data_IF_484971959852
#
_entry.id   IF_484971959852
#
_cell.length_a   1.000
_cell.length_b   1.000
_cell.length_c   1.000
_cell.angle_alpha   90.00
_cell.angle_beta   90.00
_cell.angle_gamma   90.00
#
_symmetry.space_group_name_H-M   'P 1'
#
loop_
_entity.id
_entity.type
_entity.pdbx_description
1 polymer ?
#
# COMPACT_ATOMS: atom_id res chain seq x y z
N UNK A 1 42.58 -94.82 -39.18
CA UNK A 1 42.74 -93.55 -37.95
C UNK A 1 41.14 -94.23 -36.62
N UNK A 2 41.59 -94.77 -36.05
CA UNK A 2 40.69 -94.88 -34.85
C UNK A 2 40.03 -94.07 -34.43
N UNK A 3 38.72 -94.40 -34.54
CA UNK A 3 37.46 -93.56 -33.88
C UNK A 3 38.38 -93.58 -31.93
N UNK A 4 37.94 -92.06 -31.21
CA UNK A 4 38.65 -92.02 -29.92
C UNK A 4 37.30 -92.37 -29.52
N UNK A 5 38.34 -93.16 -28.08
CA UNK A 5 37.06 -94.24 -27.52
C UNK A 5 36.57 -93.27 -26.14
N UNK A 6 35.41 -94.38 -25.65
CA UNK A 6 34.38 -93.58 -25.27
C UNK A 6 34.78 -92.99 -23.80
N UNK A 7 36.61 -93.38 -23.36
CA UNK A 7 37.59 -92.77 -22.28
C UNK A 7 37.99 -91.88 -22.65
N UNK A 8 38.91 -91.83 -24.01
CA UNK A 8 39.08 -90.32 -24.15
C UNK A 8 37.97 -89.32 -24.31
N UNK A 9 37.33 -89.40 -24.90
CA UNK A 9 35.62 -88.25 -24.83
C UNK A 9 35.64 -87.78 -23.41
N UNK A 10 35.55 -88.84 -22.49
CA UNK A 10 35.20 -88.58 -20.99
C UNK A 10 36.79 -87.53 -20.57
N UNK A 11 37.78 -88.53 -20.22
CA UNK A 11 38.50 -87.62 -19.80
C UNK A 11 38.71 -86.09 -20.37
N UNK A 12 38.57 -85.53 -21.97
CA UNK A 12 38.88 -84.46 -22.45
C UNK A 12 37.30 -83.86 -22.01
N UNK A 13 36.19 -84.54 -22.04
CA UNK A 13 35.06 -83.90 -21.40
C UNK A 13 34.99 -83.06 -19.89
N UNK A 14 35.64 -84.09 -18.75
CA UNK A 14 36.25 -83.95 -17.48
C UNK A 14 37.23 -82.69 -17.33
N UNK A 15 38.46 -82.68 -18.28
CA UNK A 15 39.57 -81.96 -18.45
C UNK A 15 38.76 -80.31 -18.71
N UNK A 16 37.85 -80.33 -20.02
CA UNK A 16 36.90 -78.95 -19.94
C UNK A 16 36.25 -78.85 -18.66
N UNK A 17 35.61 -79.92 -18.05
CA UNK A 17 34.73 -79.77 -17.27
C UNK A 17 35.66 -78.58 -16.02
N UNK A 18 36.87 -79.09 -15.86
CA UNK A 18 37.98 -78.34 -14.74
C UNK A 18 38.59 -77.32 -15.17
N UNK A 19 38.62 -77.01 -16.20
CA UNK A 19 38.96 -75.52 -16.96
C UNK A 19 37.57 -74.65 -16.63
N UNK A 20 36.09 -74.90 -17.17
CA UNK A 20 35.38 -74.22 -17.60
C UNK A 20 34.82 -74.23 -15.83
N UNK A 21 34.92 -74.95 -14.84
CA UNK A 21 34.70 -74.67 -13.65
C UNK A 21 36.09 -73.29 -13.15
N UNK A 22 37.48 -73.33 -13.66
CA UNK A 22 38.73 -72.30 -13.12
C UNK A 22 38.12 -70.76 -13.57
N UNK A 23 37.93 -71.39 -15.21
CA UNK A 23 37.45 -69.91 -15.66
C UNK A 23 36.37 -68.88 -15.25
N UNK A 24 35.28 -69.66 -14.94
CA UNK A 24 34.34 -69.41 -14.10
C UNK A 24 34.41 -68.40 -12.62
N UNK A 25 35.72 -69.27 -11.81
CA UNK A 25 35.73 -68.96 -10.66
C UNK A 25 36.90 -67.53 -10.93
N UNK A 26 37.70 -67.52 -11.83
CA UNK A 26 38.46 -66.55 -12.60
C UNK A 26 37.55 -65.30 -13.08
N UNK A 27 36.44 -65.82 -13.55
CA UNK A 27 35.35 -64.14 -13.44
C UNK A 27 35.02 -64.21 -12.40
N UNK A 28 34.57 -64.69 -11.78
CA UNK A 28 34.20 -64.31 -10.08
C UNK A 28 34.85 -63.43 -9.32
N UNK A 29 36.40 -64.40 -9.25
CA UNK A 29 37.12 -63.43 -8.57
C UNK A 29 37.42 -62.11 -9.12
N UNK A 30 37.43 -61.91 -10.59
CA UNK A 30 37.45 -60.84 -11.01
C UNK A 30 36.59 -59.66 -11.19
N UNK A 31 34.87 -60.28 -11.01
CA UNK A 31 34.02 -59.89 -10.31
C UNK A 31 34.32 -59.29 -9.08
N UNK A 32 34.52 -60.22 -8.37
CA UNK A 32 34.90 -59.19 -6.36
C UNK A 32 35.63 -58.38 -6.65
N UNK A 33 36.98 -58.55 -7.45
CA UNK A 33 38.17 -57.16 -7.29
C UNK A 33 37.63 -56.28 -7.99
N UNK A 34 36.63 -56.35 -9.13
CA UNK A 34 36.20 -54.99 -9.67
C UNK A 34 35.42 -54.35 -8.23
N UNK A 35 34.40 -54.82 -8.14
CA UNK A 35 33.38 -54.56 -6.94
C UNK A 35 33.74 -54.06 -5.59
N UNK A 36 35.05 -54.90 -5.42
CA UNK A 36 36.52 -53.73 -4.20
C UNK A 36 36.78 -52.73 -4.46
N UNK A 37 37.51 -53.11 -5.59
CA UNK A 37 37.81 -51.20 -6.34
C UNK A 37 36.60 -50.46 -6.55
N UNK A 38 35.76 -50.68 -6.94
CA UNK A 38 34.76 -49.61 -6.81
C UNK A 38 34.39 -48.88 -5.45
N UNK A 39 34.08 -50.40 -4.76
CA UNK A 39 34.05 -49.79 -3.23
C UNK A 39 34.95 -48.77 -2.86
N UNK A 40 36.01 -49.29 -2.86
CA UNK A 40 37.12 -49.02 -2.24
C UNK A 40 37.23 -46.97 -2.73
N UNK A 41 37.20 -47.69 -4.34
CA UNK A 41 36.90 -45.99 -4.61
C UNK A 41 35.62 -44.82 -4.53
N UNK A 42 34.66 -45.55 -4.02
CA UNK A 42 33.69 -44.54 -3.64
C UNK A 42 34.32 -44.12 -2.02
N UNK A 43 34.66 -45.19 -1.16
CA UNK A 43 34.71 -44.77 0.18
C UNK A 43 35.99 -43.75 -0.04
N UNK A 44 36.90 -44.02 -0.83
CA UNK A 44 37.86 -43.00 -0.71
C UNK A 44 37.24 -41.58 -1.61
N UNK A 45 36.36 -41.10 -2.25
CA UNK A 45 35.27 -40.48 -2.54
C UNK A 45 34.29 -39.57 -1.52
N UNK A 46 34.09 -40.64 -0.70
CA UNK A 46 33.11 -40.27 0.84
C UNK A 46 34.47 -39.50 1.95
N UNK A 47 35.40 -40.02 1.79
CA UNK A 47 36.55 -39.77 2.89
C UNK A 47 37.05 -38.22 2.80
N UNK A 48 36.97 -37.70 0.75
CA UNK A 48 37.97 -36.46 0.64
C UNK A 48 36.11 -35.54 0.79
N UNK A 49 34.99 -35.72 0.59
CA UNK A 49 33.74 -34.64 0.87
C UNK A 49 34.17 -34.57 2.38
N UNK A 50 34.19 -35.47 3.09
CA UNK A 50 34.20 -35.71 4.37
C UNK A 50 35.29 -34.27 4.96
N UNK A 51 36.36 -34.40 4.37
CA UNK A 51 37.46 -33.76 4.74
C UNK A 51 37.21 -32.58 4.65
N UNK A 52 36.54 -32.30 2.88
CA UNK A 52 36.14 -31.00 2.63
C UNK A 52 34.88 -30.03 3.73
N UNK A 53 34.08 -30.73 3.83
CA UNK A 53 33.14 -30.82 4.97
C UNK A 53 34.05 -30.63 6.81
N UNK A 54 34.86 -30.99 6.95
CA UNK A 54 35.56 -30.50 8.01
C UNK A 54 36.64 -29.36 8.12
N UNK A 55 36.76 -28.68 6.84
CA UNK A 55 38.10 -27.67 6.17
C UNK A 55 37.13 -26.92 6.49
N UNK A 56 36.02 -26.97 5.96
CA UNK A 56 34.15 -25.80 5.85
C UNK A 56 34.16 -25.63 6.89
N UNK A 57 33.77 -26.29 7.86
CA UNK A 57 33.20 -25.74 9.50
C UNK A 57 34.31 -26.10 10.15
N UNK A 58 35.96 -26.24 9.57
CA UNK A 58 37.10 -25.38 10.56
C UNK A 58 37.12 -24.12 10.28
N UNK A 59 37.44 -23.96 8.74
CA UNK A 59 37.37 -22.13 8.51
C UNK A 59 36.05 -21.40 8.76
N UNK A 60 34.52 -22.22 9.34
CA UNK A 60 33.49 -21.24 10.10
C UNK A 60 33.82 -21.00 11.49
N UNK A 61 34.79 -21.56 12.24
CA UNK A 61 35.16 -21.67 13.43
C UNK A 61 35.79 -20.41 13.73
N UNK A 62 36.73 -19.70 13.11
CA UNK A 62 37.32 -18.57 12.88
C UNK A 62 36.29 -17.63 12.60
N UNK A 63 35.44 -17.78 12.40
CA UNK A 63 33.89 -16.54 12.16
C UNK A 63 33.51 -16.23 13.44
N UNK A 64 33.88 -15.45 14.18
CA UNK A 64 33.43 -15.27 15.68
C UNK A 64 31.86 -14.55 15.12
N UNK A 65 31.08 -14.86 15.79
CA UNK A 65 29.98 -14.13 15.84
C UNK A 65 30.01 -12.54 15.86
N UNK A 66 30.29 -11.78 14.89
CA UNK A 66 29.92 -10.30 15.56
C UNK A 66 28.70 -10.01 16.40
N UNK A 67 28.70 -9.77 17.74
CA UNK A 67 27.89 -8.87 18.65
C UNK A 67 27.27 -8.11 18.15
N UNK A 68 26.28 -7.60 17.64
CA UNK A 68 25.88 -6.42 17.31
C UNK A 68 25.70 -5.89 18.40
N UNK A 69 26.13 -4.13 18.75
CA UNK A 69 25.96 -3.76 20.19
C UNK A 69 24.50 -3.69 20.15
N UNK A 70 23.68 -3.90 20.94
CA UNK A 70 22.18 -2.84 21.04
C UNK A 70 22.74 -1.88 21.82
N UNK A 71 22.73 -0.76 20.42
CA UNK A 71 22.17 0.47 20.95
C UNK A 71 20.97 0.77 21.44
N UNK A 72 21.69 0.92 23.26
CA UNK A 72 20.31 1.79 23.63
C UNK A 72 20.35 3.02 22.58
N UNK A 73 18.82 3.33 22.82
CA UNK A 73 18.18 4.27 22.42
C UNK A 73 18.35 5.59 22.62
N UNK A 74 19.54 6.02 22.41
CA UNK A 74 20.06 7.75 23.03
C UNK A 74 18.97 8.29 22.97
N UNK A 75 18.96 9.26 23.60
CA UNK A 75 17.70 10.55 23.10
C UNK A 75 18.29 10.82 22.01
N UNK A 76 17.92 10.79 21.29
CA UNK A 76 17.98 11.83 19.47
C UNK A 76 17.17 12.69 19.55
N UNK A 77 17.77 13.89 19.21
CA UNK A 77 17.03 15.19 18.63
C UNK A 77 15.49 14.94 18.01
N UNK A 78 14.72 14.84 18.43
CA UNK A 78 13.33 14.77 17.57
C UNK A 78 13.00 15.68 16.81
N UNK A 79 13.37 15.47 15.41
CA UNK A 79 13.50 16.28 14.58
C UNK A 79 11.80 17.01 14.31
N UNK A 80 11.53 18.57 13.75
CA UNK A 80 10.67 18.87 13.52
C UNK A 80 9.45 17.91 11.93
N UNK A 81 8.60 17.97 12.35
CA UNK A 81 7.60 16.90 11.57
C UNK A 81 6.09 17.64 11.11
N UNK A 82 5.53 17.34 10.29
CA UNK A 82 3.92 17.88 10.03
C UNK A 82 3.30 16.67 9.78
N UNK A 83 2.09 16.62 10.44
CA UNK A 83 1.01 15.64 10.01
C UNK A 83 0.69 15.83 9.20
N UNK A 84 0.04 15.25 8.32
CA UNK A 84 -0.95 15.70 6.83
C UNK A 84 -1.93 14.51 6.78
N UNK A 85 -3.06 14.84 7.12
CA UNK A 85 -4.25 13.88 7.11
C UNK A 85 -5.07 14.16 5.63
N UNK A 86 -5.66 13.59 4.94
CA UNK A 86 -6.44 13.28 3.76
C UNK A 86 -7.50 13.01 4.01
N UNK A 87 -8.65 13.99 3.71
CA UNK A 87 -10.05 13.61 3.85
C UNK A 87 -11.16 13.98 2.39
N UNK A 88 -11.07 12.88 1.71
CA UNK A 88 -11.83 13.06 0.28
C UNK A 88 -12.82 11.96 0.22
N UNK A 89 -13.35 11.93 -0.92
CA UNK A 89 -14.18 11.07 -1.55
C UNK A 89 -15.39 10.55 0.16
N UNK A 90 -15.70 11.35 0.60
CA UNK A 90 -17.25 11.31 1.41
C UNK A 90 -18.63 10.94 1.21
N UNK A 91 -19.12 11.63 -0.31
CA UNK A 91 -20.16 11.46 -0.60
C UNK A 91 -21.18 11.53 0.16
N UNK A 92 -21.57 12.03 1.48
CA UNK A 92 -22.05 11.89 2.52
C UNK A 92 -23.49 11.66 2.61
N UNK A 93 -24.18 11.89 1.38
CA UNK A 93 -25.38 11.73 1.35
C UNK A 93 -26.21 10.44 0.44
N UNK A 94 -24.87 10.20 -0.40
CA UNK A 94 -25.33 8.75 -1.03
C UNK A 94 -25.29 7.54 -0.41
N UNK A 95 -26.55 6.51 -0.57
CA UNK A 95 -26.70 5.20 -0.19
C UNK A 95 -26.66 3.99 -0.61
N UNK A 96 -25.31 3.32 0.33
CA UNK A 96 -24.73 1.98 -0.25
C UNK A 96 -25.59 1.00 0.35
N UNK A 97 -26.55 0.17 -0.28
CA UNK A 97 -27.32 -1.22 0.25
C UNK A 97 -26.34 -2.10 -0.22
N UNK A 98 -26.37 -3.11 1.38
CA UNK A 98 -25.46 -4.08 1.45
C UNK A 98 -25.87 -5.38 -0.25
N UNK A 99 -26.90 -5.62 -0.24
CA UNK A 99 -27.13 -6.02 -1.16
C UNK A 99 -26.48 -5.87 -2.85
N UNK A 100 -26.40 -4.70 -3.01
CA UNK A 100 -26.03 -4.16 -4.43
C UNK A 100 -24.00 -4.50 -4.27
N UNK A 101 -23.61 -4.83 -3.22
CA UNK A 101 -22.29 -4.73 -2.63
C UNK A 101 -21.45 -6.28 -2.56
N UNK A 102 -22.69 -7.21 -2.78
CA UNK A 102 -22.47 -8.41 -2.06
C UNK A 102 -21.91 -8.52 -0.89
N UNK A 103 -23.12 -7.96 0.32
CA UNK A 103 -22.53 -7.52 1.81
C UNK A 103 -21.11 -6.91 2.56
N UNK A 104 -20.53 -6.36 1.22
CA UNK A 104 -19.05 -6.05 1.99
C UNK A 104 -19.04 -4.63 2.64
N UNK A 105 -20.11 -3.55 2.06
CA UNK A 105 -20.59 -2.31 2.52
C UNK A 105 -21.71 -1.88 2.77
N UNK A 106 -21.97 -1.11 3.91
CA UNK A 106 -22.97 -0.36 4.18
C UNK A 106 -22.53 0.95 4.21
N UNK A 107 -23.76 2.13 4.21
CA UNK A 107 -23.36 3.41 4.06
C UNK A 107 -24.75 4.11 3.56
N UNK A 108 -24.94 4.88 5.00
CA UNK A 108 -25.99 6.32 4.75
C UNK A 108 -25.29 7.20 5.59
N UNK A 109 -26.44 8.36 6.01
CA UNK A 109 -25.56 9.50 6.92
C UNK A 109 -25.38 9.23 8.31
N UNK A 110 -26.32 8.47 8.88
CA UNK A 110 -25.76 7.37 10.09
C UNK A 110 -24.51 6.68 10.29
N UNK A 111 -23.89 5.79 9.01
CA UNK A 111 -22.74 5.41 9.16
C UNK A 111 -21.74 6.25 8.59
N UNK A 112 -21.57 7.29 7.41
CA UNK A 112 -20.86 8.66 7.24
C UNK A 112 -20.53 9.32 8.50
N UNK A 113 -21.82 9.73 9.23
CA UNK A 113 -21.54 10.52 10.58
C UNK A 113 -20.38 9.67 11.84
N UNK A 114 -20.56 8.05 11.99
CA UNK A 114 -19.81 7.42 12.83
C UNK A 114 -18.58 7.27 12.16
N UNK A 115 -18.25 6.72 10.57
CA UNK A 115 -17.10 7.05 9.99
C UNK A 115 -16.03 8.06 10.41
N UNK A 116 -16.58 9.37 9.91
CA UNK A 116 -16.36 10.42 10.62
C UNK A 116 -15.81 10.66 12.11
N UNK A 117 -16.40 10.14 13.07
CA UNK A 117 -16.22 10.51 14.65
C UNK A 117 -14.88 9.09 14.65
N UNK A 118 -15.00 8.09 13.99
CA UNK A 118 -14.00 7.33 14.34
C UNK A 118 -12.75 7.45 13.56
N UNK A 119 -12.73 8.15 12.56
CA UNK A 119 -11.30 8.94 11.44
C UNK A 119 -11.11 9.94 12.60
N UNK A 120 -11.34 10.74 13.04
CA UNK A 120 -11.28 11.92 14.06
C UNK A 120 -10.47 10.86 14.91
N UNK A 121 -11.23 10.19 15.89
CA UNK A 121 -10.30 8.95 16.81
C UNK A 121 -9.68 8.51 16.93
N UNK A 122 -9.03 8.11 15.69
CA UNK A 122 -8.13 7.66 15.56
C UNK A 122 -6.94 8.54 14.80
N UNK A 123 -7.19 9.66 13.83
CA UNK A 123 -6.45 10.55 13.57
C UNK A 123 -5.24 11.22 15.28
N UNK A 124 -6.23 11.24 16.24
CA UNK A 124 -5.59 11.73 17.62
C UNK A 124 -4.60 10.54 18.23
N UNK A 125 -4.64 9.70 17.92
CA UNK A 125 -4.88 8.37 18.78
C UNK A 125 -3.16 8.14 17.60
N UNK A 126 -3.12 8.17 16.37
CA UNK A 126 -2.15 8.70 15.61
C UNK A 126 -1.25 9.58 15.80
N UNK A 127 -2.02 10.68 15.92
CA UNK A 127 -1.40 12.31 16.18
C UNK A 127 -0.30 12.08 17.58
N UNK A 128 -1.13 11.32 18.55
CA UNK A 128 0.03 11.26 19.76
C UNK A 128 1.05 10.34 19.76
N UNK A 129 0.43 9.17 18.62
CA UNK A 129 1.89 8.02 18.62
C UNK A 129 2.88 8.79 17.85
N UNK A 130 2.31 9.21 16.82
CA UNK A 130 3.74 10.49 16.09
C UNK A 130 4.64 11.24 17.12
N UNK A 131 3.79 12.35 17.80
CA UNK A 131 4.61 13.15 18.67
C UNK A 131 5.51 12.46 19.68
N UNK A 132 6.03 10.92 19.91
CA UNK A 132 6.51 9.97 20.64
C UNK A 132 7.90 10.06 20.01
N UNK A 133 7.56 10.51 18.83
CA UNK A 133 8.96 10.00 17.82
C UNK A 133 9.07 11.36 17.40
N UNK A 134 8.49 12.17 16.99
CA UNK A 134 8.87 13.49 16.38
C UNK A 134 8.20 14.75 17.13
N UNK A 135 8.97 16.06 17.06
CA UNK A 135 8.42 17.16 17.03
C UNK A 135 7.13 17.54 16.15
N UNK A 136 6.24 16.90 16.00
CA UNK A 136 4.84 17.52 15.59
C UNK A 136 3.51 18.62 15.84
N UNK A 137 3.97 19.96 16.16
CA UNK A 137 3.07 20.70 16.25
C UNK A 137 2.32 21.80 15.02
N UNK A 138 2.62 20.79 13.78
CA UNK A 138 1.70 21.69 12.53
C UNK A 138 0.91 20.17 12.33
N UNK A 139 -0.19 20.71 11.94
CA UNK A 139 -1.15 19.35 11.08
C UNK A 139 -1.68 20.12 10.17
N UNK A 140 -2.02 19.85 8.63
CA UNK A 140 -2.20 19.64 7.29
C UNK A 140 -3.55 18.65 7.38
N UNK A 141 -4.58 19.80 6.87
CA UNK A 141 -6.16 18.91 6.77
C UNK A 141 -6.06 19.05 5.34
N UNK A 142 -5.92 18.04 4.49
CA UNK A 142 -6.20 18.46 3.01
C UNK A 142 -8.20 18.05 2.43
N UNK A 143 -8.88 18.95 2.36
CA UNK A 143 -10.27 18.40 2.29
C UNK A 143 -10.02 18.56 0.45
N UNK A 144 -10.01 17.26 0.14
CA UNK A 144 -9.70 16.91 -1.16
C UNK A 144 -11.05 16.46 -2.30
N UNK A 145 -11.98 17.03 -2.25
CA UNK A 145 -13.09 17.10 -3.42
C UNK A 145 -13.93 16.13 -2.66
N UNK A 146 -15.21 15.70 -3.77
CA UNK A 146 -16.17 14.27 -3.11
C UNK A 146 -16.80 14.64 -2.08
N UNK A 147 -16.84 15.49 -1.22
CA UNK A 147 -17.36 15.59 0.04
C UNK A 147 -18.74 15.29 -0.24
N UNK A 148 -19.62 15.64 -1.11
CA UNK A 148 -20.81 15.05 -1.82
C UNK A 148 -20.47 14.13 -3.19
N UNK A 149 -21.80 13.88 -3.26
CA UNK A 149 -22.50 12.69 -4.51
C UNK A 149 -22.99 13.66 -5.55
N UNK A 150 -24.11 14.55 -4.74
CA UNK A 150 -24.37 15.20 -6.34
C UNK A 150 -25.33 14.81 -6.81
N UNK A 151 -25.86 15.24 -7.92
CA UNK A 151 -26.97 14.88 -8.71
C UNK A 151 -26.43 15.01 -10.13
N UNK A 152 -25.33 14.51 -10.55
CA UNK A 152 -24.46 14.89 -11.65
C UNK A 152 -25.12 13.73 -12.94
N UNK A 153 -25.41 12.41 -12.06
CA UNK A 153 -26.20 11.34 -12.84
C UNK A 153 -27.49 10.86 -12.02
N UNK A 154 -28.39 10.88 -12.87
CA UNK A 154 -29.81 10.54 -12.78
C UNK A 154 -29.49 8.87 -11.23
N UNK A 155 -28.77 8.13 -11.40
CA UNK A 155 -28.63 7.11 -10.59
C UNK A 155 -28.65 7.71 -9.38
N UNK A 156 -27.45 8.83 -9.18
CA UNK A 156 -27.50 9.83 -8.09
C UNK A 156 -28.31 10.64 -7.58
N UNK A 157 -29.20 10.47 -8.14
CA UNK A 157 -30.58 11.63 -7.74
C UNK A 157 -31.61 10.73 -6.95
N UNK A 158 -31.80 9.51 -7.49
CA UNK A 158 -32.30 8.51 -6.95
C UNK A 158 -32.01 7.85 -5.60
N UNK A 159 -30.56 7.62 -5.64
CA UNK A 159 -30.04 7.00 -4.37
C UNK A 159 -29.54 7.78 -3.12
N UNK A 160 -29.39 9.25 -3.28
CA UNK A 160 -29.05 10.11 -2.12
C UNK A 160 -30.05 10.59 -1.65
N UNK A 161 -29.75 10.84 -0.10
CA UNK A 161 -30.50 11.03 0.85
C UNK A 161 -30.85 12.46 0.96
N UNK A 162 -30.10 13.05 0.85
CA UNK A 162 -30.05 15.05 0.29
C UNK A 162 -30.35 15.34 -0.97
N UNK A 163 -30.37 16.45 -1.11
CA UNK A 163 -29.95 17.00 -2.13
C UNK A 163 -28.92 18.25 -2.06
N UNK A 164 -27.66 18.21 -2.89
CA UNK A 164 -26.59 19.16 -2.79
C UNK A 164 -26.27 20.19 -1.98
N UNK A 165 -27.03 21.06 -2.22
CA UNK A 165 -27.39 22.41 -0.76
C UNK A 165 -27.55 21.95 0.48
N UNK A 166 -28.17 20.73 0.71
CA UNK A 166 -28.39 19.87 2.02
C UNK A 166 -27.38 19.22 2.63
N UNK A 167 -26.64 18.20 1.72
CA UNK A 167 -25.76 17.68 1.84
C UNK A 167 -24.10 18.32 2.17
N UNK A 168 -24.00 19.85 1.44
CA UNK A 168 -23.16 20.62 1.91
C UNK A 168 -23.36 21.14 2.88
N UNK A 169 -24.34 21.95 3.42
CA UNK A 169 -25.22 22.12 4.85
C UNK A 169 -24.26 21.12 5.81
N UNK A 170 -25.04 19.88 5.85
CA UNK A 170 -24.29 18.78 6.37
C UNK A 170 -23.16 18.34 6.92
N UNK A 171 -22.43 18.12 5.65
CA UNK A 171 -21.03 18.06 5.79
C UNK A 171 -19.92 18.95 6.17
N UNK A 172 -20.43 19.99 5.49
CA UNK A 172 -19.71 21.30 6.33
C UNK A 172 -20.01 21.78 7.73
N UNK A 173 -20.74 21.80 8.80
CA UNK A 173 -20.94 21.78 9.92
C UNK A 173 -20.11 20.24 10.72
N UNK A 174 -20.15 19.64 10.26
CA UNK A 174 -18.71 18.19 10.39
C UNK A 174 -17.69 18.79 10.31
N UNK A 175 -17.31 18.93 9.37
CA UNK A 175 -15.96 19.25 8.83
C UNK A 175 -15.32 20.50 9.89
N UNK A 176 -16.25 21.54 9.91
CA UNK A 176 -16.27 22.88 10.97
C UNK A 176 -15.67 22.05 11.95
N UNK A 177 -16.37 21.19 12.81
CA UNK A 177 -16.26 20.33 14.26
C UNK A 177 -14.65 19.31 14.08
N UNK A 178 -14.37 18.65 12.90
CA UNK A 178 -13.21 18.22 12.60
C UNK A 178 -12.09 19.31 12.92
N UNK A 179 -12.51 20.44 12.43
CA UNK A 179 -10.95 21.18 12.21
C UNK A 179 -11.11 22.27 13.79
N UNK A 180 -11.93 22.28 14.55
CA UNK A 180 -12.28 22.66 15.44
C UNK A 180 -11.47 22.28 16.50
N UNK A 181 -11.91 20.94 16.39
CA UNK A 181 -11.00 19.78 17.21
C UNK A 181 -9.51 19.49 17.10
N UNK A 182 -9.35 19.48 16.03
CA UNK A 182 -7.92 19.57 15.95
C UNK A 182 -7.08 20.88 15.63
N UNK A 183 -7.73 21.84 15.70
CA UNK A 183 -7.32 23.20 15.92
C UNK A 183 -6.71 23.31 17.68
N UNK A 184 -8.02 22.57 18.44
CA UNK A 184 -7.63 22.54 20.26
C UNK A 184 -6.44 21.68 20.32
N UNK A 185 -5.90 20.96 19.24
CA UNK A 185 -4.58 20.10 19.80
C UNK A 185 -3.76 20.05 18.80
N UNK A 186 -3.40 21.35 17.98
CA UNK A 186 -2.36 21.48 17.26
C UNK A 186 -2.00 23.00 17.27
N UNK A 187 -0.97 23.42 17.27
CA UNK A 187 -0.21 24.90 17.36
C UNK A 187 -0.68 25.40 16.13
N UNK A 188 -0.34 25.17 14.52
CA UNK A 188 -0.64 25.12 13.59
C UNK A 188 -1.19 24.54 13.10
N UNK A 189 -2.81 24.82 12.42
CA UNK A 189 -3.77 23.98 11.32
C UNK A 189 -3.85 24.47 10.26
N UNK A 190 -3.42 24.44 9.03
CA UNK A 190 -3.82 24.26 7.81
C UNK A 190 -4.69 23.71 6.63
N UNK A 191 -5.80 23.93 6.27
CA UNK A 191 -6.97 23.41 6.05
C UNK A 191 -6.69 23.90 4.29
N UNK A 192 -5.76 22.93 3.27
CA UNK A 192 -5.96 22.44 2.10
C UNK A 192 -6.87 22.64 1.03
N UNK A 193 -7.36 22.78 0.07
CA UNK A 193 -8.34 22.34 -0.45
C UNK A 193 -8.36 21.97 -2.23
N UNK A 194 -9.01 20.47 -2.64
CA UNK A 194 -9.38 20.29 -4.16
C UNK A 194 -10.68 20.98 -4.16
N UNK A 195 -11.63 20.90 -5.30
CA UNK A 195 -12.70 20.45 -5.81
C UNK A 195 -12.81 19.22 -6.21
N UNK A 196 -13.71 18.26 -6.17
CA UNK A 196 -13.91 17.31 -6.11
C UNK A 196 -14.89 16.58 -7.83
N UNK A 197 -15.17 15.82 -8.44
CA UNK A 197 -15.80 15.78 -9.87
C UNK A 197 -17.30 15.75 -9.54
N UNK A 198 -17.75 15.12 -8.33
CA UNK A 198 -19.03 15.40 -7.95
C UNK A 198 -19.61 16.55 -7.33
N UNK A 199 -18.78 17.04 -6.75
CA UNK A 199 -19.42 18.86 -5.88
C UNK A 199 -19.88 19.72 -7.35
N UNK A 200 -19.63 19.67 -8.36
CA UNK A 200 -20.32 20.72 -9.71
C UNK A 200 -21.85 20.75 -9.25
N UNK A 201 -21.75 22.13 -10.20
CA UNK A 201 -22.75 22.28 -10.63
C UNK A 201 -23.31 22.03 -11.96
N UNK A 202 -22.58 21.58 -12.47
CA UNK A 202 -22.57 21.34 -14.16
C UNK A 202 -22.73 19.74 -14.72
N UNK A 203 -23.22 19.50 -15.50
CA UNK A 203 -23.82 18.54 -16.14
C UNK A 203 -22.07 17.77 -16.43
N UNK A 204 -21.16 18.57 -17.38
CA UNK A 204 -19.78 18.08 -17.45
C UNK A 204 -18.66 18.68 -17.14
N UNK A 205 -17.89 18.01 -16.55
CA UNK A 205 -16.73 18.69 -16.07
C UNK A 205 -16.17 19.54 -17.01
N UNK A 206 -15.82 20.79 -15.96
CA UNK A 206 -15.06 22.13 -16.99
C UNK A 206 -13.74 22.54 -16.31
N UNK A 207 -13.04 23.30 -16.74
CA UNK A 207 -11.58 23.46 -16.70
C UNK A 207 -11.78 24.52 -15.32
N UNK A 208 -12.95 25.10 -15.29
CA UNK A 208 -13.09 26.29 -13.97
C UNK A 208 -13.73 25.75 -13.16
N UNK A 209 -13.13 24.61 -12.51
CA UNK A 209 -13.94 23.63 -11.60
C UNK A 209 -14.36 24.64 -10.12
N UNK A 210 -13.38 25.62 -9.65
CA UNK A 210 -13.47 26.84 -8.49
C UNK A 210 -14.99 27.21 -8.74
N UNK A 211 -15.26 27.40 -9.87
CA UNK A 211 -16.78 28.79 -9.82
C UNK A 211 -17.76 27.73 -10.48
N UNK A 212 -17.61 26.66 -10.58
CA UNK A 212 -18.63 25.74 -10.65
C UNK A 212 -19.04 24.49 -9.58
N UNK A 213 -18.47 24.37 -8.57
CA UNK A 213 -18.46 23.97 -6.94
C UNK A 213 -18.64 24.56 -6.16
N UNK A 214 -19.78 23.29 -5.76
CA UNK A 214 -20.53 23.45 -4.10
C UNK A 214 -19.42 23.74 -3.29
N UNK A 215 -18.87 22.68 -3.60
CA UNK A 215 -17.98 22.27 -2.34
C UNK A 215 -16.56 23.59 -2.29
N UNK A 216 -16.50 24.32 -3.16
CA UNK A 216 -15.41 25.05 -3.71
C UNK A 216 -16.13 26.77 -2.85
N UNK A 217 -17.73 26.36 -2.81
CA UNK A 217 -18.61 27.82 -2.27
C UNK A 217 -18.33 27.20 -0.73
N UNK A 218 -18.30 25.79 -0.02
CA UNK A 218 -18.48 26.05 1.25
C UNK A 218 -17.34 26.05 1.69
N UNK A 219 -15.73 26.04 1.05
CA UNK A 219 -14.29 26.21 1.45
C UNK A 219 -14.33 27.55 1.97
N UNK A 220 -14.91 28.44 0.63
CA UNK A 220 -14.77 29.88 0.61
C UNK A 220 -15.73 30.41 2.16
N UNK A 221 -16.81 30.16 2.43
CA UNK A 221 -17.51 29.99 3.18
C UNK A 221 -17.08 29.70 4.23
N UNK A 222 -16.54 28.79 4.60
CA UNK A 222 -15.80 28.42 5.77
C UNK A 222 -14.57 29.09 6.24
N UNK A 223 -13.74 29.06 5.23
CA UNK A 223 -12.86 30.38 5.34
C UNK A 223 -13.20 31.63 6.14
N UNK A 224 -14.17 32.30 5.37
CA UNK A 224 -14.56 33.22 5.89
C UNK A 224 -15.20 33.99 7.03
N UNK A 225 -15.82 32.62 7.59
CA UNK A 225 -16.63 32.22 9.06
C UNK A 225 -14.98 31.85 9.82
N UNK A 226 -13.76 31.57 9.34
CA UNK A 226 -12.91 30.97 10.49
C UNK A 226 -12.42 32.16 11.41
N UNK A 227 -12.43 31.96 12.90
CA UNK A 227 -12.02 32.70 13.89
C UNK A 227 -10.56 32.48 15.03
N UNK A 228 -10.44 30.91 14.25
CA UNK A 228 -9.29 30.58 15.17
C UNK A 228 -7.91 30.85 14.77
N UNK A 229 -7.43 31.95 15.41
CA UNK A 229 -5.84 32.12 15.06
C UNK A 229 -4.77 31.03 14.58
N UNK A 230 -5.01 30.04 14.98
CA UNK A 230 -4.37 29.01 14.84
C UNK A 230 -4.61 28.40 13.63
N UNK A 231 -5.54 28.86 12.45
CA UNK A 231 -6.39 28.42 11.50
C UNK A 231 -5.61 29.19 10.38
N UNK A 232 -5.15 28.19 9.15
CA UNK A 232 -4.80 28.88 7.76
C UNK A 232 -5.47 28.29 6.82
N UNK A 233 -6.25 29.08 5.82
CA UNK A 233 -6.88 28.12 4.64
C UNK A 233 -5.79 28.71 3.53
N UNK A 234 -5.57 27.13 2.78
CA UNK A 234 -5.23 27.51 1.44
C UNK A 234 -5.80 26.91 0.55
N UNK A 235 -6.73 28.01 -0.02
CA UNK A 235 -8.19 27.61 -0.59
C UNK A 235 -7.69 26.69 -2.22
N UNK A 236 -7.58 26.27 -2.52
CA UNK A 236 -7.33 25.90 -4.30
C UNK A 236 -7.90 26.58 -5.28
N UNK A 237 -7.58 27.76 -6.22
CA UNK A 237 -8.42 28.14 -7.39
C UNK A 237 -9.02 26.99 -8.43
N UNK A 238 -7.55 26.27 -8.97
CA UNK A 238 -6.86 25.74 -9.77
C UNK A 238 -7.36 23.99 -9.59
N UNK A 239 -7.07 23.22 -10.58
CA UNK A 239 -7.12 21.99 -10.45
C UNK A 239 -5.81 21.37 -9.83
N UNK A 240 -4.97 21.68 -9.56
CA UNK A 240 -3.38 21.89 -8.59
C UNK A 240 -3.50 22.93 -7.67
N UNK A 241 -3.33 22.76 -6.22
CA UNK A 241 -3.43 23.04 -5.53
C UNK A 241 -1.83 22.96 -4.78
N UNK A 242 -1.00 23.75 -4.38
CA UNK A 242 0.47 24.04 -3.59
C UNK A 242 0.55 24.40 -2.68
N UNK A 243 0.94 23.62 -1.42
CA UNK A 243 1.04 24.36 -0.20
C UNK A 243 2.95 24.13 -0.04
N UNK A 244 3.86 24.87 0.71
CA UNK A 244 4.74 25.06 0.84
C UNK A 244 4.99 24.58 2.16
N UNK A 245 5.80 23.74 2.81
CA UNK A 245 6.08 23.31 4.10
C UNK A 245 7.47 23.16 4.38
N UNK A 246 8.21 24.60 5.01
CA UNK A 246 9.63 24.35 5.44
C UNK A 246 10.77 24.32 4.15
N UNK A 247 10.43 24.18 2.90
CA UNK A 247 11.05 23.61 2.06
C UNK A 247 10.66 22.19 0.90
N UNK A 248 9.58 21.98 2.04
CA UNK A 248 9.21 20.88 1.13
C UNK A 248 7.43 20.95 0.75
N UNK A 249 7.34 20.74 -0.82
CA UNK A 249 6.28 21.36 -1.80
C UNK A 249 5.37 20.57 -1.62
N UNK A 250 4.13 19.76 -1.22
CA UNK A 250 3.11 19.78 -1.14
C UNK A 250 1.71 19.55 -2.74
N UNK A 251 1.77 19.13 -3.43
CA UNK A 251 0.49 19.28 -4.67
C UNK A 251 -0.59 18.33 -4.41
N UNK A 252 -1.59 19.27 -4.42
CA UNK A 252 -3.16 18.43 -3.73
C UNK A 252 -3.76 18.56 -5.17
N UNK A 253 -4.62 17.42 -5.20
CA UNK A 253 -5.21 17.32 -6.42
C UNK A 253 -6.65 16.30 -6.22
N UNK A 254 -7.89 16.22 -6.78
CA UNK A 254 -9.07 15.27 -6.31
C UNK A 254 -8.38 14.60 -7.22
N UNK A 255 -7.98 14.18 -8.27
CA UNK A 255 -7.57 13.18 -9.19
C UNK A 255 -7.98 12.68 -10.52
N UNK A 256 -9.30 13.28 -10.65
CA UNK A 256 -10.56 13.09 -11.56
C UNK A 256 -10.13 12.97 -12.95
N UNK A 257 -8.60 13.90 -13.03
CA UNK A 257 -8.24 14.00 -14.61
C UNK A 257 -7.02 12.99 -14.61
N UNK A 258 -6.82 12.19 -14.06
CA UNK A 258 -5.65 10.91 -14.04
C UNK A 258 -6.81 10.22 -14.87
N UNK A 259 -6.59 9.50 -15.86
CA UNK A 259 -7.42 8.14 -17.10
C UNK A 259 -6.68 6.80 -16.59
N UNK A 260 -6.95 5.92 -16.00
CA UNK A 260 -6.55 4.48 -16.39
C UNK A 260 -7.39 4.14 -17.42
N UNK A 261 -6.85 3.29 -18.55
CA UNK A 261 -7.28 2.61 -19.53
C UNK A 261 -7.13 1.52 -19.66
N UNK A 262 -6.64 0.99 -18.39
CA UNK A 262 -6.62 -0.87 -17.96
C UNK A 262 -5.10 -1.03 -18.06
N UNK A 263 -4.63 -1.93 -17.56
CA UNK A 263 -3.18 -2.71 -17.55
C UNK A 263 -2.59 -3.44 -16.83
N UNK A 264 -1.60 -3.35 -16.70
CA UNK A 264 -0.84 -4.04 -15.32
C UNK A 264 -0.07 -2.69 -14.38
N UNK A 265 -0.40 -2.90 -13.18
CA UNK A 265 0.46 -1.82 -12.12
C UNK A 265 -1.08 -0.57 -12.32
N UNK A 266 -2.05 -1.05 -12.60
CA UNK A 266 -3.13 0.05 -12.01
C UNK A 266 -3.10 2.16 -11.93
N UNK A 267 -3.22 2.49 -11.26
CA UNK A 267 -3.18 3.90 -11.31
C UNK A 267 -1.71 4.75 -11.47
N UNK A 268 -0.73 3.62 -10.83
CA UNK A 268 0.41 4.19 -10.42
C UNK A 268 1.54 4.47 -11.68
N UNK A 269 0.91 3.90 -13.39
CA UNK A 269 1.69 4.25 -14.53
C UNK A 269 1.20 5.46 -14.67
N UNK A 270 -0.41 6.02 -14.77
CA UNK A 270 -0.74 6.94 -15.06
C UNK A 270 -0.53 7.84 -14.17
N UNK A 271 -0.20 8.03 -12.85
CA UNK A 271 -0.41 9.14 -12.19
C UNK A 271 1.29 8.81 -12.09
N UNK A 272 2.16 8.37 -12.04
CA UNK A 272 3.53 8.77 -12.82
C UNK A 272 4.09 9.50 -13.71
N UNK A 273 3.18 9.66 -14.76
CA UNK A 273 2.89 10.11 -16.42
C UNK A 273 2.53 11.50 -16.24
N UNK A 274 1.56 11.51 -15.42
CA UNK A 274 0.61 13.08 -14.70
C UNK A 274 1.99 14.26 -13.95
N UNK A 275 2.57 13.21 -12.56
CA UNK A 275 3.42 13.43 -12.08
C UNK A 275 4.36 14.15 -12.81
N UNK A 276 5.12 13.51 -13.79
CA UNK A 276 5.79 13.88 -14.35
C UNK A 276 5.62 15.24 -15.42
N UNK A 277 4.81 15.33 -16.05
CA UNK A 277 4.38 16.10 -17.01
C UNK A 277 4.04 17.77 -15.96
N UNK A 278 3.53 17.53 -15.04
CA UNK A 278 3.20 18.74 -14.14
C UNK A 278 4.60 19.06 -13.23
N UNK A 279 5.69 18.01 -13.08
CA UNK A 279 6.64 18.51 -12.46
C UNK A 279 7.85 19.69 -13.18
N UNK A 280 7.38 19.18 -15.18
CA UNK A 280 7.99 20.50 -15.91
C UNK A 280 7.46 21.52 -15.76
N UNK A 281 6.17 21.91 -15.10
CA UNK A 281 5.65 23.57 -14.86
C UNK A 281 6.16 23.68 -13.34
N UNK A 282 5.58 23.07 -12.59
CA UNK A 282 5.51 23.31 -11.37
C UNK A 282 6.59 21.97 -10.05
N UNK A 283 7.64 21.97 -10.14
CA UNK A 283 8.27 20.43 -9.62
C UNK A 283 7.08 20.33 -7.73
N UNK A 284 7.01 19.45 -7.40
CA UNK A 284 6.45 19.07 -6.13
C UNK A 284 7.40 17.71 -5.68
N UNK A 285 7.21 17.63 -4.20
CA UNK A 285 8.22 16.76 -3.30
C UNK A 285 6.96 15.88 -2.90
N UNK A 286 6.22 15.94 -3.23
CA UNK A 286 4.38 14.94 -2.89
C UNK A 286 3.65 15.53 -3.59
N UNK A 287 2.77 14.55 -4.20
CA UNK A 287 1.10 14.63 -4.81
C UNK A 287 0.05 13.91 -3.72
N UNK A 288 -0.78 14.45 -3.15
CA UNK A 288 -1.50 13.96 -2.63
C UNK A 288 -3.04 14.15 -3.46
N UNK A 289 -3.78 13.16 -3.56
CA UNK A 289 -4.88 13.02 -5.11
C UNK A 289 -6.08 11.78 -3.70
N UNK A 290 -7.21 11.88 -4.09
CA UNK A 290 -8.26 11.04 -3.78
C UNK A 290 -8.72 10.34 -4.96
N UNK A 291 -10.22 9.94 -5.50
CA UNK A 291 -11.20 10.14 -6.72
C UNK A 291 -11.05 8.42 -6.67
N UNK A 292 -10.42 7.75 -6.33
CA UNK A 292 -9.66 6.58 -6.93
C UNK A 292 -10.21 5.46 -5.32
N UNK A 293 -10.46 5.93 -4.33
CA UNK A 293 -11.05 5.56 -3.64
C UNK A 293 -10.23 3.59 -2.58
N UNK A 294 -8.60 4.49 -3.24
CA UNK A 294 -7.77 2.68 -2.83
C UNK A 294 -6.25 4.49 -2.37
N UNK A 295 -6.07 3.54 -0.72
CA UNK A 295 -5.25 3.58 -0.57
C UNK A 295 -4.07 3.42 -0.92
N UNK A 296 -2.89 3.92 -1.71
CA UNK A 296 -1.65 3.62 -2.32
C UNK A 296 -0.31 4.80 -1.63
N UNK A 297 0.38 4.68 -1.22
CA UNK A 297 1.29 5.33 -0.92
C UNK A 297 2.67 4.87 -2.11
N UNK A 298 3.09 5.45 -3.37
CA UNK A 298 4.22 5.22 -4.21
C UNK A 298 5.35 6.20 -3.81
N UNK A 299 6.34 5.90 -3.10
CA UNK A 299 7.53 6.19 -2.61
C UNK A 299 8.35 6.61 -3.67
N UNK A 300 8.47 5.96 -4.51
CA UNK A 300 9.23 6.41 -5.46
C UNK A 300 8.71 7.18 -6.64
N UNK A 301 7.47 7.16 -6.54
CA UNK A 301 6.34 8.24 -7.16
C UNK A 301 6.01 9.43 -7.19
N UNK A 302 6.53 9.80 -5.34
CA UNK A 302 6.20 10.71 -4.98
C UNK A 302 4.71 11.14 -4.51
N UNK A 303 4.07 9.85 -4.39
CA UNK A 303 2.57 10.36 -4.04
C UNK A 303 1.89 9.36 -3.24
N UNK A 304 0.43 10.05 -2.31
CA UNK A 304 -0.21 9.01 -1.45
C UNK A 304 -1.57 9.22 -2.26
N UNK A 305 -2.05 8.54 -2.72
CA UNK A 305 -3.48 7.95 -3.23
C UNK A 305 -4.63 8.09 -2.19
N UNK A 306 -5.08 8.65 -1.48
CA UNK A 306 -6.01 8.17 -0.58
C UNK A 306 -7.33 7.56 -0.62
N UNK A 307 -7.74 6.95 0.35
CA UNK A 307 -9.02 6.15 0.38
C UNK A 307 -10.18 6.34 0.49
N UNK A 308 -11.45 5.88 0.54
CA UNK A 308 -12.78 7.11 0.53
C UNK A 308 -13.38 6.43 2.33
N UNK A 309 -14.04 7.54 2.49
CA UNK A 309 -15.28 7.54 3.83
C UNK A 309 -16.39 6.30 3.21
N UNK A 310 -16.95 6.29 1.91
CA UNK A 310 -18.13 5.71 1.51
C UNK A 310 -17.54 4.31 1.14
N UNK A 311 -16.29 3.81 1.26
CA UNK A 311 -15.77 3.03 1.10
C UNK A 311 -16.39 2.05 -0.35
N UNK A 312 -16.59 0.85 -0.54
CA UNK A 312 -16.96 0.27 -1.67
C UNK A 312 -18.86 0.45 -1.81
N UNK A 313 -18.52 0.78 -3.40
CA UNK A 313 -20.04 0.94 -3.62
C UNK A 313 -20.52 -0.06 -4.86
N UNK A 314 -21.81 0.01 -5.41
CA UNK A 314 -22.59 -0.68 -6.43
C UNK A 314 -21.51 -0.08 -7.89
N UNK A 315 -21.22 0.84 -7.71
CA UNK A 315 -20.74 1.45 -9.28
C UNK A 315 -19.02 0.79 -9.46
N UNK A 316 -18.37 0.93 -7.94
CA UNK A 316 -17.42 0.00 -7.55
C UNK A 316 -17.33 -1.10 -8.49
N UNK A 317 -18.22 -2.35 -7.50
CA UNK A 317 -18.52 -3.27 -8.34
C UNK A 317 -18.58 -3.97 -9.75
N UNK A 318 -19.00 -2.45 -10.18
CA UNK A 318 -19.60 -2.30 -11.92
C UNK A 318 -18.35 -1.94 -12.79
N UNK A 319 -17.43 -1.26 -12.35
CA UNK A 319 -16.31 -1.36 -12.51
C UNK A 319 -15.17 -2.42 -12.63
N UNK A 320 -15.63 -3.60 -11.57
CA UNK A 320 -14.51 -3.94 -11.17
C UNK A 320 -13.19 -3.71 -10.22
N UNK A 321 -13.26 -2.72 -9.61
CA UNK A 321 -12.86 -1.62 -8.42
C UNK A 321 -12.57 -3.13 -7.62
N UNK A 322 -11.29 -2.77 -6.76
CA UNK A 322 -10.54 -3.56 -5.52
C UNK A 322 -11.61 -3.29 -4.51
N UNK A 323 -11.64 -3.93 -3.33
CA UNK A 323 -12.66 -3.71 -1.94
C UNK A 323 -11.51 -2.84 -1.42
N UNK A 324 -11.54 -2.33 -0.48
CA UNK A 324 -11.49 -1.48 0.09
C UNK A 324 -11.57 -1.60 1.05
N UNK A 325 -11.33 -1.59 2.88
CA UNK A 325 -12.30 -1.42 3.81
C UNK A 325 -12.04 0.33 4.10
N UNK A 326 -13.58 0.80 4.65
CA UNK A 326 -13.00 2.58 4.38
C UNK A 326 -11.64 3.28 5.15
N UNK A 327 -11.29 3.94 4.28
CA UNK A 327 -9.83 4.70 5.29
C UNK A 327 -9.96 6.14 4.35
N UNK A 328 -9.03 6.70 5.28
CA UNK A 328 -7.99 8.25 5.31
C UNK A 328 -6.96 7.82 5.06
N UNK A 329 -5.77 8.91 4.40
CA UNK A 329 -4.49 8.66 4.48
C UNK A 329 -3.97 9.47 5.71
N UNK A 330 -3.00 9.03 6.40
CA UNK A 330 -2.40 10.18 7.14
C UNK A 330 -1.05 9.92 6.72
N UNK A 331 -0.38 10.97 6.97
CA UNK A 331 1.38 11.04 6.50
C UNK A 331 1.89 11.74 7.28
N UNK A 332 3.66 11.38 7.78
CA UNK A 332 4.59 12.14 8.26
C UNK A 332 5.72 12.73 7.21
N UNK A 333 5.56 14.23 7.74
CA UNK A 333 6.80 14.73 6.68
C UNK A 333 7.84 14.98 7.88
N UNK A 334 8.96 14.65 7.77
CA UNK A 334 10.38 15.00 8.52
C UNK A 334 10.93 16.48 8.13
N UNK A 335 10.80 17.41 8.40
CA UNK A 335 11.72 18.28 7.56
C UNK A 335 13.29 18.34 7.86
N UNK A 336 13.77 17.52 9.00
CA UNK A 336 15.22 17.67 8.57
C UNK A 336 15.55 16.51 7.75
N UNK A 337 14.89 15.40 7.28
CA UNK A 337 15.05 14.70 5.88
C UNK A 337 14.31 15.43 4.93
N UNK A 338 13.26 16.19 4.94
CA UNK A 338 12.95 16.74 3.47
C UNK A 338 11.97 15.36 3.07
N UNK A 339 11.41 14.73 3.68
CA UNK A 339 10.54 13.57 2.87
C UNK A 339 9.45 12.93 3.69
N UNK A 340 8.79 12.67 3.57
CA UNK A 340 7.65 11.30 3.76
C UNK A 340 8.45 10.15 4.31
N UNK A 341 8.38 10.37 5.91
CA UNK A 341 8.89 8.79 6.66
C UNK A 341 8.04 8.06 6.38
N UNK A 342 6.53 8.07 6.90
CA UNK A 342 5.17 7.56 6.76
C UNK A 342 4.04 8.08 6.15
N UNK A 343 3.46 7.22 5.57
CA UNK A 343 2.25 6.92 5.36
C UNK A 343 1.38 5.74 5.46
N UNK A 344 0.04 6.18 5.76
CA UNK A 344 -0.67 4.69 6.04
C UNK A 344 -1.81 5.38 6.22
N UNK A 345 -3.02 3.69 6.33
CA UNK A 345 -4.73 4.28 6.03
C UNK A 345 -5.10 4.42 8.08
N UNK A 346 -5.60 5.25 8.33
CA UNK A 346 -6.26 5.37 9.06
C UNK A 346 -8.11 5.36 8.80
N UNK A 347 -8.36 3.70 9.16
CA UNK A 347 -9.61 3.31 9.33
C UNK A 347 -10.71 4.49 9.63
N UNK A 348 -11.83 4.02 8.89
CA UNK A 348 -12.88 4.84 9.20
C UNK A 348 -14.43 4.22 9.67
N UNK A 349 -14.42 2.63 9.97
CA UNK A 349 -14.90 1.85 10.21
C UNK A 349 -14.25 0.91 11.23
N UNK A 350 -14.62 1.08 12.83
CA UNK A 350 -14.48 -0.13 14.29
C UNK A 350 -13.93 -1.12 13.47
N UNK A 351 -13.25 -1.56 14.51
CA UNK A 351 -13.70 -3.86 13.80
C UNK A 351 -14.91 -4.07 13.71
N UNK A 352 -15.30 -3.38 13.34
CA UNK A 352 -16.97 -3.80 12.95
C UNK A 352 -17.54 -4.98 12.12
N UNK A 353 -16.33 -5.80 11.87
CA UNK A 353 -15.96 -7.20 12.23
C UNK A 353 -16.82 -7.57 13.58
N UNK A 354 -18.05 -7.27 13.47
CA UNK A 354 -18.66 -7.74 14.83
C UNK A 354 -18.56 -9.63 14.36
N UNK A 355 -18.03 -10.22 15.46
CA UNK A 355 -18.39 -11.33 15.43
C UNK A 355 -19.20 -11.90 14.68
N UNK A 356 -19.23 -12.85 13.79
CA UNK A 356 -20.31 -13.28 13.07
C UNK A 356 -20.73 -14.64 14.26
#
# INVERSE_FOLDING_TARGET
MAEPTLTDAVQARVADAERLQADAELARLRAEVAGLRGRYKAALQQIDRERERADALVSLRTIAPRRVPTAKAGKRARHAGTFVVLLSDVHCEETVRPESVNGLNAYDLDVCERRLGELQERMFAMLEHERQLAKIDRVVLWLGGDLISGMIHPELAEENSLHPLAAIRWIGERLRGFIDAVSDNAREVIVATSCGNHGRTTEKLRTNEADTSYEHHLYLSMRAAEARGNVRWAVGEGHLNYLELDGFRIRFCHGHAIRYQGGIGGIHVPLAKAIAAWDTTNRADLTCLGHWHQFSWGRAGRYVSNGSVIGHSAYAVRIKAAYEPPCQAALVIDHGRREVTKAYPLFCDRDLRRKA
#
